data_IF_280436994628
#
_entry.id   IF_280436994628
#
_cell.length_a   1.000
_cell.length_b   1.000
_cell.length_c   1.000
_cell.angle_alpha   90.00
_cell.angle_beta   90.00
_cell.angle_gamma   90.00
#
_symmetry.space_group_name_H-M   'P 1'
#
loop_
_entity.id
_entity.type
_entity.pdbx_description
1 polymer ?
#
# COMPACT_ATOMS: atom_id res chain seq x y z
N UNK A 1 -5.78 -10.23 -12.28
CA UNK A 1 -5.64 -10.37 -10.80
C UNK A 1 -4.49 -10.29 -10.16
N UNK A 2 -4.48 -9.68 -9.24
CA UNK A 2 -3.51 -8.74 -8.05
C UNK A 2 -2.28 -9.80 -8.46
N UNK A 3 -1.45 -9.23 -8.04
CA UNK A 3 0.22 -9.75 -8.16
C UNK A 3 0.39 -10.58 -6.73
N UNK A 4 0.66 -11.79 -6.59
CA UNK A 4 0.98 -12.72 -5.01
C UNK A 4 1.48 -11.43 -4.16
N UNK A 5 1.21 -12.12 -2.72
CA UNK A 5 1.14 -11.50 -1.52
C UNK A 5 1.12 -10.00 -1.46
N UNK A 6 0.50 -9.43 -2.78
CA UNK A 6 -0.03 -7.82 -2.61
C UNK A 6 -1.14 -7.51 -1.47
N UNK A 7 -2.35 -8.56 -1.82
CA UNK A 7 -3.57 -8.52 -1.41
C UNK A 7 -3.67 -8.79 0.29
N UNK A 8 -2.63 -9.82 0.73
CA UNK A 8 -2.46 -10.32 1.94
C UNK A 8 -1.92 -9.28 2.83
N UNK A 9 -0.36 -8.56 2.15
CA UNK A 9 0.16 -7.84 2.71
C UNK A 9 -0.62 -6.42 3.14
N UNK A 10 -1.77 -5.99 2.32
CA UNK A 10 -2.62 -4.66 3.02
C UNK A 10 -3.38 -4.99 3.66
N UNK A 11 -4.15 -6.45 3.64
CA UNK A 11 -5.21 -7.06 4.57
C UNK A 11 -4.46 -7.19 5.59
N UNK A 12 -3.46 -7.18 5.96
CA UNK A 12 -2.59 -7.31 6.98
C UNK A 12 -2.13 -6.20 7.78
N UNK A 13 -1.88 -5.06 6.93
CA UNK A 13 -1.87 -3.60 7.32
C UNK A 13 -2.99 -3.01 7.65
N UNK A 14 -4.07 -3.48 7.22
CA UNK A 14 -5.28 -3.05 7.91
C UNK A 14 -5.53 -3.94 9.40
N UNK A 15 -5.53 -5.10 9.61
CA UNK A 15 -5.49 -5.61 10.52
C UNK A 15 -4.64 -4.80 11.96
N UNK A 16 -3.58 -4.79 11.91
CA UNK A 16 -2.08 -4.19 12.04
C UNK A 16 -1.88 -3.15 12.23
N UNK A 17 -2.52 -1.64 12.70
CA UNK A 17 -1.93 -0.39 12.59
C UNK A 17 -0.70 -0.08 12.75
N UNK A 18 -0.24 -0.52 13.39
CA UNK A 18 1.18 -0.65 14.62
C UNK A 18 2.55 -0.99 12.91
N UNK A 19 2.24 -1.70 12.33
CA UNK A 19 2.90 -2.31 10.78
C UNK A 19 2.99 -1.33 10.22
N UNK A 20 2.38 0.06 10.04
CA UNK A 20 1.83 0.71 8.28
C UNK A 20 3.15 1.52 8.62
N UNK A 21 3.83 1.81 9.28
CA UNK A 21 5.15 2.91 9.25
C UNK A 21 5.94 1.92 8.65
N UNK A 22 6.13 0.75 8.18
CA UNK A 22 7.08 -0.09 7.64
C UNK A 22 6.96 0.44 6.15
N UNK A 23 5.73 0.92 6.21
CA UNK A 23 5.22 0.66 3.75
C UNK A 23 6.05 2.15 3.78
N UNK A 24 6.78 3.26 4.74
CA UNK A 24 7.77 4.47 4.67
C UNK A 24 8.96 4.30 5.09
N UNK A 25 9.16 3.36 6.08
CA UNK A 25 10.63 2.96 6.38
C UNK A 25 11.55 2.19 5.86
N UNK A 26 11.06 1.06 6.07
CA UNK A 26 10.92 -0.38 5.44
C UNK A 26 10.34 -1.21 4.81
N UNK A 27 9.89 -0.77 3.19
CA UNK A 27 8.84 -1.67 2.80
C UNK A 27 9.15 -2.74 2.18
N UNK A 28 10.39 -3.04 1.49
CA UNK A 28 11.53 -4.20 1.85
C UNK A 28 10.94 -5.57 2.87
N UNK A 29 11.07 -4.95 3.98
CA UNK A 29 10.46 -6.26 4.78
C UNK A 29 9.12 -6.79 4.45
N UNK A 30 8.34 -6.19 4.29
CA UNK A 30 6.66 -6.16 3.52
C UNK A 30 6.66 -6.85 2.58
N UNK A 31 7.54 -6.95 1.66
CA UNK A 31 7.45 -7.56 0.57
C UNK A 31 8.49 -8.84 0.42
N UNK A 32 9.15 -9.03 1.46
CA UNK A 32 9.81 -10.25 1.72
C UNK A 32 8.89 -11.04 2.32
N UNK A 33 8.77 -10.56 3.76
CA UNK A 33 7.07 -10.92 4.74
C UNK A 33 6.54 -12.10 4.06
N UNK A 34 5.49 -10.75 2.98
CA UNK A 34 4.42 -11.55 1.77
C UNK A 34 5.10 -12.58 0.36
N UNK A 35 6.11 -11.94 0.39
CA UNK A 35 6.34 -12.82 -0.86
C UNK A 35 6.09 -12.48 -2.31
N UNK A 36 6.13 -10.94 -2.16
CA UNK A 36 5.66 -10.24 -2.93
C UNK A 36 6.15 -10.36 -4.26
N UNK A 37 5.57 -10.18 -4.91
CA UNK A 37 5.87 -10.68 -6.23
C UNK A 37 6.83 -9.52 -6.86
N UNK A 38 8.46 -10.12 -7.18
CA UNK A 38 9.22 -9.44 -7.72
C UNK A 38 9.33 -7.61 -8.88
N UNK A 39 8.23 -8.12 -9.63
CA UNK A 39 7.61 -7.25 -10.53
C UNK A 39 6.93 -6.36 -9.85
N UNK A 40 5.74 -6.79 -8.88
CA UNK A 40 4.93 -5.73 -8.32
C UNK A 40 5.74 -4.93 -7.80
N UNK A 41 7.13 -4.94 -6.93
CA UNK A 41 7.81 -4.36 -5.93
C UNK A 41 8.19 -2.94 -6.73
N UNK A 42 8.56 -2.66 -7.99
CA UNK A 42 8.77 -0.84 -8.31
C UNK A 42 7.78 -0.15 -8.25
N UNK A 43 6.44 -0.90 -8.49
CA UNK A 43 5.43 -0.24 -9.05
C UNK A 43 4.85 0.16 -7.35
N UNK A 44 4.88 -0.43 -6.80
CA UNK A 44 4.37 -0.87 -5.57
C UNK A 44 5.20 0.74 -4.22
N UNK A 45 6.80 0.76 -4.73
CA UNK A 45 7.07 2.10 -4.82
C UNK A 45 6.88 3.32 -5.10
N UNK A 46 7.14 3.52 -6.21
CA UNK A 46 6.82 4.61 -7.08
C UNK A 46 5.50 4.47 -7.89
N UNK A 47 4.94 3.56 -7.95
CA UNK A 47 3.99 3.85 -9.05
C UNK A 47 2.70 4.64 -9.09
N UNK A 48 2.23 5.32 -10.10
CA UNK A 48 1.01 6.13 -9.89
C UNK A 48 -0.07 5.48 -9.66
N UNK A 49 -1.25 5.90 -9.46
CA UNK A 49 -2.63 5.09 -8.85
C UNK A 49 -3.03 4.37 -10.13
N UNK A 50 -2.71 4.60 -11.24
CA UNK A 50 -3.16 3.95 -12.44
C UNK A 50 -2.29 2.85 -12.66
N UNK A 51 -0.98 2.82 -12.36
CA UNK A 51 0.12 1.86 -12.21
C UNK A 51 -0.30 0.92 -11.70
N UNK A 52 -0.20 1.12 -10.20
CA UNK A 52 -0.83 0.23 -9.29
C UNK A 52 -2.56 -0.61 -9.90
N UNK A 53 -3.37 0.26 -10.36
CA UNK A 53 -4.47 -0.39 -10.74
C UNK A 53 -4.13 -1.24 -11.84
N UNK A 54 -3.41 -0.72 -12.75
CA UNK A 54 -2.73 -1.95 -13.98
C UNK A 54 -1.78 -3.09 -13.41
N UNK A 55 -1.67 -3.40 -11.82
CA UNK A 55 -1.44 -4.81 -11.92
C UNK A 55 -2.61 -5.59 -11.36
N UNK A 56 -3.90 -4.90 -11.16
CA UNK A 56 -4.92 -5.76 -11.20
C UNK A 56 -5.22 -5.63 -9.64
N UNK A 57 -4.87 -4.73 -8.75
CA UNK A 57 -4.81 -4.82 -7.61
C UNK A 57 -6.48 -3.59 -7.19
N UNK A 58 -7.45 -4.03 -6.13
CA UNK A 58 -8.48 -3.54 -6.58
C UNK A 58 -8.58 -1.78 -5.75
N UNK A 59 -9.31 -1.51 -6.17
CA UNK A 59 -9.23 0.06 -6.01
C UNK A 59 -8.91 0.87 -4.60
N UNK A 60 -10.14 -0.16 -3.95
CA UNK A 60 -9.48 0.04 -2.51
C UNK A 60 -8.73 0.12 -2.02
N UNK A 61 -8.00 -1.12 -2.34
CA UNK A 61 -6.61 -1.26 -1.81
C UNK A 61 -5.40 -0.25 -2.38
N UNK A 62 -5.25 -0.26 -3.27
CA UNK A 62 -5.09 1.06 -3.89
C UNK A 62 -4.73 2.52 -3.48
N UNK A 63 -5.92 2.85 -3.27
CA UNK A 63 -5.76 4.23 -2.31
C UNK A 63 -5.20 3.49 -0.81
N UNK A 64 -5.77 2.89 -0.21
CA UNK A 64 -5.32 2.49 1.12
C UNK A 64 -3.39 2.53 1.39
N UNK A 65 -2.65 2.19 0.35
CA UNK A 65 -1.66 1.57 -0.42
C UNK A 65 -0.90 3.01 -0.35
N UNK A 66 -1.70 4.21 -1.26
CA UNK A 66 -1.50 5.15 -1.46
C UNK A 66 -1.19 6.54 -0.19
N UNK A 67 -2.24 5.95 0.29
CA UNK A 67 -2.32 6.88 1.99
C UNK A 67 -1.18 6.41 2.94
N UNK A 68 -0.88 5.38 3.24
CA UNK A 68 0.17 4.94 3.74
C UNK A 68 1.74 5.11 3.61
N UNK A 69 1.60 5.00 2.18
CA UNK A 69 2.80 5.31 1.20
C UNK A 69 3.12 6.94 1.46
N UNK A 70 2.19 7.70 1.71
CA UNK A 70 2.42 8.98 1.54
C UNK A 70 2.46 10.05 0.29
N UNK A 71 1.34 9.16 -0.57
CA UNK A 71 1.35 9.33 -1.49
C UNK A 71 0.01 9.59 -2.40
N UNK A 72 -1.04 10.43 -0.95
CA UNK A 72 -2.12 10.94 -2.01
C UNK A 72 -2.54 11.33 -2.79
N UNK A 73 -3.46 10.60 -3.43
CA UNK A 73 -3.81 11.27 -5.05
C UNK A 73 -4.62 11.85 -5.56
N UNK A 74 -5.79 13.10 -4.23
CA UNK A 74 -6.01 13.41 -4.40
C UNK A 74 -5.79 15.02 -3.27
N UNK A 75 -5.89 16.34 -3.60
CA UNK A 75 -4.48 17.47 -3.19
C UNK A 75 -5.51 17.23 -1.73
N UNK A 76 -6.60 17.66 -1.71
CA UNK A 76 -6.93 17.88 -0.46
C UNK A 76 -7.81 16.94 0.65
N UNK A 77 -7.71 15.56 0.54
CA UNK A 77 -7.50 14.62 2.04
C UNK A 77 -6.84 14.99 2.70
N UNK A 78 -6.87 15.58 3.68
CA UNK A 78 -5.79 15.91 5.05
C UNK A 78 -5.71 14.26 5.39
N UNK A 79 -4.62 13.41 5.70
CA UNK A 79 -4.09 12.51 5.67
C UNK A 79 -4.58 12.60 7.76
N UNK A 80 -4.69 13.07 8.00
CA UNK A 80 -5.44 13.33 9.54
C UNK A 80 -6.76 12.38 9.88
N UNK A 81 -7.20 12.79 8.61
CA UNK A 81 -8.75 11.71 8.93
C UNK A 81 -8.57 10.38 8.79
N UNK A 82 -7.73 10.06 8.58
CA UNK A 82 -7.56 8.42 7.94
C UNK A 82 -6.78 7.72 9.63
N UNK A 83 -5.56 8.96 10.48
CA UNK A 83 -4.75 8.46 11.21
C UNK A 83 -5.25 8.74 12.76
N UNK A 84 -6.47 9.64 12.46
CA UNK A 84 -6.78 10.33 14.18
C UNK A 84 -8.29 9.51 14.54
N UNK A 85 -8.71 8.36 14.37
CA UNK A 85 -9.77 7.57 15.10
C UNK A 85 -8.88 6.76 16.40
N UNK A 86 -8.71 7.78 17.02
CA UNK A 86 -8.17 6.40 18.24
C UNK A 86 -9.59 6.57 19.30
#
# INVERSE_FOLDING_TARGET
MAPAGVVEMIEHLVRHPGDRALVKDAPQTLFERFAVAPEARPVLLSGSRDALSALGIHGNYVIKWLIWSGRPTMPFFAISHFFDRR
#
